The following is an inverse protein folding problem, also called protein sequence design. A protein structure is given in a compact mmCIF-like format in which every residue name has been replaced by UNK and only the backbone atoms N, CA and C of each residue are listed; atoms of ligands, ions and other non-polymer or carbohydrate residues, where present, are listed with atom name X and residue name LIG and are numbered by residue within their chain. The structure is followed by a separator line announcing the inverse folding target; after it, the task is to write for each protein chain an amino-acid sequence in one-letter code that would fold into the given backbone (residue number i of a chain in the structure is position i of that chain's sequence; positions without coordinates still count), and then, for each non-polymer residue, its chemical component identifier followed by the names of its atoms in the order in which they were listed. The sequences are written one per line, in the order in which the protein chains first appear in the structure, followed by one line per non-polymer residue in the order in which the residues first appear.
data_IF_920449897992
#
_entry.id   IF_920449897992
#
_cell.length_a   1.000
_cell.length_b   1.000
_cell.length_c   1.000
_cell.angle_alpha   90.00
_cell.angle_beta   90.00
_cell.angle_gamma   90.00
#
_symmetry.space_group_name_H-M   'P 1'
#
loop_
_entity.id
_entity.type
_entity.pdbx_description
1 polymer ?
#
# COMPACT_ATOMS: atom_id res chain seq x y z
N UNK A 1 12.33 -5.96 16.48
CA UNK A 1 11.89 -4.87 15.98
C UNK A 1 12.29 -4.47 14.57
N UNK A 2 12.12 -4.50 13.17
CA UNK A 2 12.37 -4.22 12.21
C UNK A 2 12.24 -3.07 11.92
N UNK A 3 13.18 -2.26 10.54
CA UNK A 3 12.35 -0.83 10.23
C UNK A 3 12.68 -0.87 9.14
N UNK A 4 11.86 -0.74 8.02
CA UNK A 4 12.15 -0.60 6.54
C UNK A 4 12.93 1.06 6.15
N UNK A 5 13.89 0.81 5.09
CA UNK A 5 14.51 1.69 4.51
C UNK A 5 13.87 1.59 2.71
N UNK A 6 13.98 3.30 2.29
CA UNK A 6 13.58 3.22 1.44
C UNK A 6 15.03 4.09 0.85
N UNK A 7 15.17 3.44 -0.42
CA UNK A 7 16.77 3.78 -1.18
C UNK A 7 16.05 4.25 -2.51
N UNK A 8 16.20 5.13 -3.38
CA UNK A 8 16.10 5.70 -4.42
C UNK A 8 17.54 5.33 -5.57
N UNK A 9 17.14 4.05 -6.52
CA UNK A 9 18.06 3.65 -7.32
C UNK A 9 18.25 3.76 -8.51
N UNK A 10 18.73 4.64 -9.12
CA UNK A 10 18.77 4.91 -10.80
C UNK A 10 18.56 3.79 -12.02
N UNK A 11 18.81 2.35 -11.59
CA UNK A 11 18.56 1.51 -12.63
C UNK A 11 19.03 0.15 -12.05
N UNK A 12 18.40 -0.80 -12.84
CA UNK A 12 18.65 -2.58 -12.07
C UNK A 12 20.02 -2.96 -11.94
N UNK A 13 20.99 -2.34 -12.13
CA UNK A 13 22.51 -3.00 -11.97
C UNK A 13 22.61 -2.42 -10.68
N UNK A 14 22.72 -1.31 -10.54
CA UNK A 14 23.00 -0.65 -9.00
C UNK A 14 22.10 -1.28 -8.07
N UNK A 15 20.61 -1.91 -9.15
CA UNK A 15 19.54 -2.24 -7.48
C UNK A 15 20.13 -3.86 -7.52
N UNK A 16 20.73 -4.38 -8.32
CA UNK A 16 21.09 -5.78 -7.89
C UNK A 16 23.10 -5.76 -7.04
N UNK A 17 23.22 -4.88 -7.76
CA UNK A 17 24.68 -4.73 -6.83
C UNK A 17 24.71 -4.42 -5.08
N UNK A 18 23.50 -3.52 -4.82
CA UNK A 18 22.97 -2.95 -3.20
C UNK A 18 22.76 -4.43 -2.86
N UNK A 19 21.90 -5.06 -3.64
CA UNK A 19 21.15 -6.35 -2.92
C UNK A 19 21.99 -7.68 -3.11
N UNK A 20 22.95 -7.53 -3.44
CA UNK A 20 24.46 -8.49 -3.49
C UNK A 20 24.72 -7.99 -2.33
N UNK A 21 25.01 -6.61 -1.95
CA UNK A 21 26.14 -6.32 -0.56
C UNK A 21 24.89 -6.40 0.36
N UNK A 22 23.83 -6.60 0.69
CA UNK A 22 22.67 -6.43 1.29
C UNK A 22 22.90 -8.18 2.04
N UNK A 23 22.64 -8.69 1.03
CA UNK A 23 22.68 -10.34 1.20
C UNK A 23 24.03 -10.66 2.16
N UNK A 24 25.66 -10.19 1.70
CA UNK A 24 26.26 -10.17 2.16
C UNK A 24 26.46 -10.10 3.63
N UNK A 25 25.91 -8.65 3.80
CA UNK A 25 25.35 -8.00 5.05
C UNK A 25 24.67 -8.74 5.93
N UNK A 26 23.89 -10.24 5.52
CA UNK A 26 23.27 -11.07 6.34
C UNK A 26 21.79 -10.33 6.18
N UNK A 27 21.33 -9.61 5.25
CA UNK A 27 19.64 -9.43 4.99
C UNK A 27 19.14 -10.24 4.17
N UNK A 28 18.53 -10.79 4.57
CA UNK A 28 17.40 -12.04 3.91
C UNK A 28 17.12 -10.95 2.31
N UNK A 29 16.92 -12.03 1.85
CA UNK A 29 16.17 -11.51 -0.31
C UNK A 29 14.70 -10.89 0.53
N UNK A 30 14.26 -11.88 1.54
CA UNK A 30 12.52 -11.68 1.77
C UNK A 30 12.39 -10.48 2.43
N UNK A 31 13.46 -10.01 2.31
CA UNK A 31 13.72 -8.44 3.47
C UNK A 31 13.80 -7.24 2.51
N UNK A 32 14.28 -7.72 1.28
CA UNK A 32 14.79 -7.03 -0.23
C UNK A 32 13.63 -6.66 -1.26
N UNK A 33 12.97 -5.72 -0.84
CA UNK A 33 11.80 -5.53 -2.05
C UNK A 33 11.92 -4.55 -2.71
N UNK A 34 11.40 -4.61 -4.62
CA UNK A 34 12.05 -3.41 -5.17
C UNK A 34 10.92 -3.21 -6.19
N UNK A 35 10.60 -2.30 -6.29
CA UNK A 35 9.44 -1.40 -7.26
C UNK A 35 9.58 -0.43 -7.96
N UNK A 36 9.19 -0.56 -9.26
CA UNK A 36 9.85 0.16 -10.89
C UNK A 36 8.61 0.03 -11.49
N UNK A 37 8.66 0.93 -12.87
CA UNK A 37 7.46 1.13 -13.74
C UNK A 37 7.47 0.22 -14.18
N UNK A 38 6.12 -0.18 -14.92
CA UNK A 38 5.66 -1.34 -15.21
C UNK A 38 6.61 -1.54 -17.19
N UNK A 39 6.55 -2.70 -17.12
CA UNK A 39 7.58 -2.87 -18.39
C UNK A 39 9.52 -2.95 -17.88
N UNK A 40 9.75 -2.33 -17.14
CA UNK A 40 11.09 -2.57 -16.22
C UNK A 40 11.34 -4.19 -16.09
N UNK A 41 12.34 -4.49 -16.82
CA UNK A 41 13.15 -5.57 -15.84
C UNK A 41 13.44 -5.89 -14.88
N UNK A 42 13.18 -6.60 -14.35
CA UNK A 42 13.62 -6.82 -12.64
C UNK A 42 13.84 -7.97 -12.46
N UNK A 43 14.71 -8.60 -13.57
CA UNK A 43 15.30 -9.66 -13.28
C UNK A 43 16.33 -10.14 -12.34
N UNK A 44 15.38 -11.05 -11.37
CA UNK A 44 16.63 -11.55 -10.20
C UNK A 44 16.11 -10.49 -9.08
N UNK A 45 15.44 -9.52 -8.75
CA UNK A 45 15.00 -8.53 -7.93
C UNK A 45 13.85 -9.10 -7.29
N UNK A 46 13.48 -9.29 -6.05
CA UNK A 46 11.98 -9.49 -5.42
C UNK A 46 11.17 -8.10 -5.55
N UNK A 47 10.14 -8.31 -6.40
CA UNK A 47 9.35 -7.53 -6.95
C UNK A 47 8.37 -6.90 -6.02
N UNK A 48 8.35 -6.02 -5.44
CA UNK A 48 7.53 -5.34 -4.48
C UNK A 48 6.01 -5.95 -4.32
N UNK A 49 5.38 -6.62 -3.74
CA UNK A 49 3.60 -7.56 -3.53
C UNK A 49 3.31 -6.02 -3.35
N UNK A 50 2.76 -5.22 -4.01
CA UNK A 50 1.39 -4.04 -3.69
C UNK A 50 0.58 -4.00 -3.13
N UNK A 51 0.69 -5.02 -2.19
CA UNK A 51 -0.18 -5.54 -1.16
C UNK A 51 -0.53 -4.88 0.13
N UNK A 52 -0.83 -3.31 0.27
CA UNK A 52 -0.87 -2.54 0.95
C UNK A 52 -2.43 -3.44 1.97
N UNK A 53 -2.32 -4.11 2.95
CA UNK A 53 -3.14 -4.32 3.96
C UNK A 53 -4.25 -3.27 4.46
N UNK A 54 -3.12 -1.89 5.01
CA UNK A 54 -3.60 -0.60 5.73
C UNK A 54 -4.95 0.05 4.36
N UNK A 55 -4.37 -0.05 3.32
CA UNK A 55 -5.26 0.96 2.88
C UNK A 55 -6.48 0.26 2.30
N UNK A 56 -6.93 -1.12 2.02
CA UNK A 56 -7.49 -2.21 1.97
C UNK A 56 -8.75 -2.08 2.85
N UNK A 57 -7.97 -2.12 4.25
CA UNK A 57 -8.99 -2.29 5.36
C UNK A 57 -9.48 -0.65 5.77
N UNK A 58 -8.78 0.19 5.63
CA UNK A 58 -9.54 1.25 5.93
C UNK A 58 -10.13 1.91 4.65
N UNK A 59 -10.41 1.30 3.72
CA UNK A 59 -11.10 1.56 2.59
C UNK A 59 -12.52 0.56 2.83
N UNK A 60 -12.35 -0.17 3.04
CA UNK A 60 -13.51 -1.20 3.25
C UNK A 60 -14.05 -0.98 4.42
N UNK A 61 -13.72 -0.15 5.65
CA UNK A 61 -14.32 0.24 7.04
C UNK A 61 -15.56 1.58 6.59
N UNK A 62 -14.79 2.67 5.77
CA UNK A 62 -15.41 3.49 5.26
C UNK A 62 -16.61 3.41 4.52
N UNK A 63 -16.00 2.00 3.35
CA UNK A 63 -17.40 1.95 2.59
C UNK A 63 -18.34 1.48 3.13
N UNK A 64 -18.29 0.20 4.28
CA UNK A 64 -19.27 -0.22 5.00
C UNK A 64 -19.93 0.60 6.14
N UNK A 65 -19.77 1.68 6.18
CA UNK A 65 -19.82 3.17 7.24
C UNK A 65 -21.10 4.23 6.36
N UNK A 66 -20.36 4.29 5.30
CA UNK A 66 -20.79 5.02 3.94
C UNK A 66 -21.89 3.94 3.30
N UNK A 67 -22.24 3.11 3.07
CA UNK A 67 -22.87 2.61 2.36
C UNK A 67 -24.25 1.86 3.50
N UNK A 68 -23.92 1.33 4.63
CA UNK A 68 -24.53 1.07 5.34
C UNK A 68 -25.83 2.38 6.07
N UNK A 69 -25.04 3.68 6.08
CA UNK A 69 -25.92 4.70 6.08
C UNK A 69 -26.86 4.72 4.76
N UNK A 70 -26.37 5.43 4.07
CA UNK A 70 -26.89 5.23 2.83
C UNK A 70 -28.18 4.04 2.61
N UNK A 71 -27.90 2.74 2.99
CA UNK A 71 -29.15 1.69 3.23
C UNK A 71 -29.77 1.75 4.50
N UNK A 72 -29.66 2.54 5.50
CA UNK A 72 -30.92 2.86 6.41
C UNK A 72 -31.24 4.38 5.53
N UNK A 73 -31.21 5.26 4.99
CA UNK A 73 -31.94 6.07 4.60
C UNK A 73 -32.74 5.78 3.45
N UNK A 74 -32.43 4.49 2.46
CA UNK A 74 -33.16 4.05 1.76
C UNK A 74 -34.07 3.45 2.40
N UNK A 75 -34.10 2.61 3.30
CA UNK A 75 -34.92 1.48 4.03
C UNK A 75 -35.65 2.58 4.68
N UNK A 76 -35.86 3.84 5.27
CA UNK A 76 -36.79 4.42 5.52
C UNK A 76 -37.46 5.45 4.74
N UNK A 77 -37.04 5.56 3.70
CA UNK A 77 -37.78 6.29 2.20
C UNK A 77 -38.57 4.88 2.26
N UNK A 78 -38.19 3.75 1.84
CA UNK A 78 -39.01 2.45 1.58
C UNK A 78 -39.94 2.30 1.90
N UNK A 79 -40.18 2.67 3.72
CA UNK A 79 -40.86 2.75 4.74
C UNK A 79 -42.13 3.38 4.78
N UNK A 80 -41.66 4.85 4.70
CA UNK A 80 -42.48 5.66 4.54
C UNK A 80 -43.19 6.23 3.32
N UNK A 81 -42.63 5.71 2.20
CA UNK A 81 -43.40 5.59 0.65
C UNK A 81 -43.02 3.85 -0.16
N UNK A 82 -44.37 3.29 0.50
CA UNK A 82 -44.22 1.87 -0.12
C UNK A 82 -44.49 1.78 -1.70
N UNK A 83 -42.95 1.29 -2.26
CA UNK A 83 -43.20 0.83 -3.32
C UNK A 83 -44.31 -0.34 -3.51
N UNK A 84 -45.22 -0.49 -4.44
CA UNK A 84 -46.39 -1.18 -4.76
C UNK A 84 -47.43 -1.61 -3.65
N UNK A 85 -47.11 -0.44 -2.67
CA UNK A 85 -48.56 -0.63 -1.02
C UNK A 85 -48.29 -1.74 -0.22
N UNK A 86 -47.32 -2.15 -0.61
CA UNK A 86 -46.38 -3.63 0.66
C UNK A 86 -46.11 -2.87 1.74
N UNK A 87 -46.67 -3.45 2.94
CA UNK A 87 -46.10 -2.81 3.99
C UNK A 87 -44.82 -3.69 4.72
N UNK A 88 -43.86 -2.43 4.56
CA UNK A 88 -42.33 -2.36 4.62
C UNK A 88 -42.59 -2.57 6.27
N UNK A 89 -41.26 -3.72 6.96
CA UNK A 89 -41.15 -3.63 8.41
C UNK A 89 -40.17 -2.77 8.80
N UNK A 90 -39.67 -2.67 10.16
CA UNK A 90 -38.39 -2.55 10.29
C UNK A 90 -37.29 -2.63 9.42
N UNK A 91 -37.56 -4.50 9.49
CA UNK A 91 -36.93 -5.64 9.19
C UNK A 91 -36.49 -4.98 7.46
N UNK A 92 -37.23 -4.15 7.11
CA UNK A 92 -36.76 -3.87 5.55
C UNK A 92 -35.60 -2.59 5.79
N UNK A 93 -35.33 -1.44 7.05
CA UNK A 93 -34.10 -0.64 7.40
C UNK A 93 -33.39 -1.80 7.12
N UNK A 94 -33.21 -2.53 8.36
CA UNK A 94 -31.97 -3.61 8.37
C UNK A 94 -31.79 -4.43 7.54
N UNK A 95 -32.26 -4.98 6.51
CA UNK A 95 -31.66 -5.64 5.21
C UNK A 95 -31.34 -4.71 4.16
N UNK A 96 -31.86 -3.36 4.03
CA UNK A 96 -31.50 -2.52 3.45
C UNK A 96 -30.28 -1.83 3.47
N UNK A 97 -29.74 -2.00 4.82
CA UNK A 97 -28.78 -0.90 5.70
C UNK A 97 -27.43 -2.36 5.29
N UNK A 98 -27.62 -3.19 5.64
CA UNK A 98 -26.72 -4.23 5.47
C UNK A 98 -26.91 -4.88 4.07
N UNK A 99 -27.76 -4.53 2.82
CA UNK A 99 -27.39 -5.18 1.29
C UNK A 99 -26.53 -3.43 0.80
N UNK A 100 -26.55 -2.59 1.67
CA UNK A 100 -25.89 -1.29 1.35
C UNK A 100 -24.80 -1.32 2.07
N UNK A 101 -24.21 -1.41 3.00
CA UNK A 101 -23.06 -1.51 3.80
C UNK A 101 -21.88 -2.77 2.98
N UNK A 102 -22.57 -3.80 2.92
CA UNK A 102 -21.93 -5.15 2.00
C UNK A 102 -21.20 -4.62 0.44
N UNK A 103 -22.24 -3.74 -0.36
CA UNK A 103 -22.34 -3.00 -1.37
C UNK A 103 -21.26 -2.08 -1.29
N UNK A 104 -21.15 -1.45 -0.27
CA UNK A 104 -20.25 0.21 -0.44
C UNK A 104 -19.15 -1.04 0.21
N UNK A 105 -18.79 -1.26 1.38
CA UNK A 105 -17.47 -2.28 1.20
C UNK A 105 -17.05 -3.10 0.23
N UNK A 106 -18.15 -3.59 -0.74
CA UNK A 106 -17.32 -3.64 -1.85
C UNK A 106 -16.82 -3.11 -2.99
N UNK A 107 -17.58 -2.02 -3.23
CA UNK A 107 -16.86 -1.04 -4.03
C UNK A 107 -15.68 -0.23 -3.57
N UNK A 108 -15.98 0.26 -2.62
CA UNK A 108 -14.72 0.75 -1.28
C UNK A 108 -13.28 -0.08 -1.71
N UNK A 109 -13.62 -1.20 -1.16
CA UNK A 109 -12.34 -2.18 -1.51
C UNK A 109 -11.69 -2.46 -2.78
N UNK A 110 -12.58 -1.86 -4.21
CA UNK A 110 -12.22 -1.92 -5.25
C UNK A 110 -11.29 -0.83 -5.31
N UNK A 111 -11.91 0.48 -5.38
CA UNK A 111 -11.65 1.83 -5.31
C UNK A 111 -9.96 1.83 -4.20
N UNK A 112 -10.07 0.71 -2.54
CA UNK A 112 -8.80 1.40 -2.33
C UNK A 112 -8.10 0.11 -2.98
N UNK A 113 -8.45 -0.82 -3.81
CA UNK A 113 -7.06 -2.02 -4.34
C UNK A 113 -6.43 -1.12 -5.44
N UNK A 114 -6.82 -0.08 -5.67
CA UNK A 114 -6.36 0.89 -7.20
C UNK A 114 -5.71 2.29 -6.69
N UNK A 115 -5.41 2.64 -5.42
CA UNK A 115 -5.04 3.81 -4.75
C UNK A 115 -3.18 3.14 -4.05
N UNK A 116 -2.41 3.37 -4.64
CA UNK A 116 -1.00 3.10 -4.30
C UNK A 116 -0.93 4.00 -2.97
N UNK A 117 -0.27 3.66 -1.97
CA UNK A 117 0.17 4.09 -0.42
C UNK A 117 0.30 5.50 -0.82
N UNK A 118 -0.46 6.64 -0.15
CA UNK A 118 -0.11 7.92 -0.12
C UNK A 118 1.32 8.22 0.30
N UNK A 119 2.02 7.10 0.98
CA UNK A 119 3.15 6.79 1.18
C UNK A 119 4.35 6.57 0.36
N UNK A 120 4.07 6.11 -1.09
CA UNK A 120 4.48 5.94 -2.27
C UNK A 120 4.34 7.16 -3.17
N UNK A 121 3.15 7.66 -3.28
CA UNK A 121 3.33 9.03 -3.67
C UNK A 121 4.31 9.95 -4.00
N UNK A 122 5.25 10.05 -2.89
CA UNK A 122 6.30 11.25 -3.17
C UNK A 122 7.40 9.88 -4.45
N UNK A 123 7.58 9.02 -4.54
CA UNK A 123 8.28 8.25 -5.05
C UNK A 123 7.72 8.15 -6.63
N UNK A 124 6.52 8.03 -6.55
CA UNK A 124 6.21 7.56 -8.39
C UNK A 124 6.85 8.83 -8.68
N UNK A 125 6.66 9.78 -9.10
CA UNK A 125 7.63 10.63 -9.92
C UNK A 125 9.11 10.28 -10.42
N UNK A 126 9.43 10.12 -9.50
CA UNK A 126 11.08 9.28 -9.44
C UNK A 126 10.56 8.05 -10.58
N UNK A 127 9.86 7.06 -9.87
CA UNK A 127 9.33 5.63 -10.79
C UNK A 127 9.30 5.85 -11.81
N UNK A 128 8.30 7.43 -12.45
CA UNK A 128 7.69 7.20 -13.44
C UNK A 128 9.13 8.01 -14.63
N UNK A 129 9.77 8.57 -14.06
CA UNK A 129 11.36 8.97 -14.32
C UNK A 129 12.05 8.08 -14.99
N UNK A 130 11.57 6.67 -14.28
CA UNK A 130 12.69 5.66 -14.36
C UNK A 130 13.43 5.07 -13.77
N UNK A 131 13.44 5.63 -12.33
CA UNK A 131 14.23 5.11 -11.28
C UNK A 131 12.98 4.52 -10.85
N UNK A 132 14.04 3.12 -9.55
CA UNK A 132 13.69 2.01 -9.01
C UNK A 132 13.56 2.32 -7.25
N UNK A 133 12.47 2.28 -7.03
CA UNK A 133 12.46 2.37 -5.16
C UNK A 133 12.91 0.67 -4.64
N UNK A 134 13.66 1.27 -3.83
CA UNK A 134 14.07 -0.12 -3.16
C UNK A 134 13.73 0.23 -1.96
N UNK A 135 13.46 -1.10 -0.86
CA UNK A 135 12.93 -0.91 0.24
C UNK A 135 13.33 -2.26 1.12
N UNK A 136 14.16 -1.88 2.19
CA UNK A 136 14.73 -2.92 2.94
C UNK A 136 14.36 -2.83 4.23
N UNK A 137 13.87 -4.04 4.40
CA UNK A 137 13.73 -4.48 6.24
C UNK A 137 14.61 -4.58 6.95
N UNK A 138 15.52 -3.67 7.78
CA UNK A 138 16.58 -4.06 8.42
C UNK A 138 16.06 -4.22 10.37
N UNK A 139 17.03 -4.96 10.61
CA UNK A 139 16.62 -5.24 12.11
C UNK A 139 17.15 -3.40 13.12
N UNK A 140 16.26 -3.38 13.79
CA UNK A 140 16.39 -1.72 14.12
C UNK A 140 17.95 -1.71 14.83
N UNK A 141 18.91 -2.47 15.25
CA UNK A 141 19.96 -2.23 15.79
C UNK A 141 20.97 -1.71 14.66
N UNK A 142 20.53 -2.13 13.55
CA UNK A 142 21.37 -2.29 12.16
C UNK A 142 20.99 -1.37 11.12
N UNK A 143 20.02 -0.75 11.63
CA UNK A 143 19.67 0.55 10.85
C UNK A 143 20.58 1.24 10.12
N UNK A 144 21.53 2.08 11.49
CA UNK A 144 22.62 3.03 10.98
C UNK A 144 23.73 2.33 10.16
N UNK A 145 24.06 0.53 10.84
CA UNK A 145 25.28 0.09 9.85
C UNK A 145 24.93 0.04 8.45
N UNK A 146 23.13 -0.14 8.18
CA UNK A 146 23.20 -0.80 6.36
C UNK A 146 22.98 0.98 6.11
N UNK A 147 22.52 1.79 6.41
CA UNK A 147 22.58 3.13 5.99
C UNK A 147 24.09 3.59 5.48
N UNK A 148 24.72 3.42 6.58
CA UNK A 148 26.27 3.50 6.09
C UNK A 148 27.08 2.86 5.12
N UNK A 149 26.43 1.76 5.04
CA UNK A 149 27.05 0.68 4.15
C UNK A 149 26.53 1.21 2.86
N UNK A 150 25.49 1.22 2.79
CA UNK A 150 24.30 2.14 0.94
C UNK A 150 25.42 3.30 0.78
N UNK A 151 25.44 3.89 1.96
CA UNK A 151 25.76 5.46 1.43
C UNK A 151 27.14 5.26 0.95
N UNK A 152 28.52 4.12 1.98
CA UNK A 152 29.61 4.22 1.00
C UNK A 152 30.07 4.01 -0.60
N UNK A 153 28.79 2.69 -0.58
CA UNK A 153 29.15 2.32 -2.07
C UNK A 153 28.25 2.57 -3.16
N UNK A 154 27.61 3.66 -2.38
CA UNK A 154 26.23 3.72 -3.51
C UNK A 154 25.60 5.30 -3.05
N UNK A 155 26.39 6.44 -3.37
CA UNK A 155 25.96 7.80 -3.22
C UNK A 155 24.67 7.97 -3.94
N UNK A 156 24.36 7.50 -5.36
CA UNK A 156 23.43 7.62 -6.21
C UNK A 156 22.06 7.24 -5.83
N UNK A 157 22.23 5.99 -5.04
CA UNK A 157 20.91 5.74 -3.74
C UNK A 157 20.26 6.73 -2.84
N UNK A 158 21.22 7.73 -2.39
CA UNK A 158 21.13 8.80 -1.41
C UNK A 158 20.62 9.83 -2.39
N UNK A 159 21.59 9.95 -3.46
CA UNK A 159 21.23 11.49 -4.36
C UNK A 159 20.17 11.79 -4.96
N UNK A 160 19.08 10.79 -5.27
CA UNK A 160 18.28 11.23 -5.75
C UNK A 160 16.66 11.68 -4.95
N UNK A 161 17.23 11.81 -3.76
CA UNK A 161 15.80 12.61 -3.25
C UNK A 161 14.99 12.37 -2.05
N UNK A 162 14.39 12.39 -0.93
CA UNK A 162 13.25 12.36 -0.23
C UNK A 162 13.42 11.13 0.85
N UNK A 163 14.26 10.93 1.45
CA UNK A 163 14.05 10.07 2.78
C UNK A 163 13.51 10.10 3.77
N UNK A 164 12.25 9.49 4.07
CA UNK A 164 11.54 9.28 5.21
C UNK A 164 11.81 8.25 5.99
N UNK A 165 12.95 8.13 6.65
CA UNK A 165 12.97 6.81 7.27
C UNK A 165 11.62 6.51 8.73
N UNK A 166 10.99 5.67 8.13
CA UNK A 166 9.84 5.70 8.35
C UNK A 166 9.55 3.96 9.27
N UNK A 167 9.63 4.05 10.32
CA UNK A 167 9.50 2.92 10.97
C UNK A 167 8.26 1.87 10.42
N UNK A 168 8.74 0.44 10.43
CA UNK A 168 7.66 -0.22 9.76
C UNK A 168 6.23 -0.02 11.41
N UNK A 169 5.48 -0.14 11.17
CA UNK A 169 4.26 0.19 12.15
C UNK A 169 4.16 -1.69 12.04
N UNK A 170 3.52 -2.25 13.10
CA UNK A 170 3.30 -3.44 13.33
C UNK A 170 1.43 -3.56 12.41
#
# INVERSE_FOLDING_TARGET
MRRRLYFMVPDTRSARQIRDELLLARIEDDHIHVMARDGTSLEGLHEASVLQTSDFVHGAETGLAVGGGIGIIAGLVAVFFPPAGIDLQLVTILLTALIGAAFGAWVASMVASSIPNSRLRSFESAIAAGHILMMVDAPSGRVDEIKKLVAAHHPEAMSSGVEPTIPAFP
#
